data_IF_305813889102
#
_entry.id   IF_305813889102
#
_cell.length_a   1.000
_cell.length_b   1.000
_cell.length_c   1.000
_cell.angle_alpha   90.00
_cell.angle_beta   90.00
_cell.angle_gamma   90.00
#
_symmetry.space_group_name_H-M   'P 1'
#
loop_
_entity.id
_entity.type
_entity.pdbx_description
1 polymer ?
#
# COMPACT_ATOMS: atom_id res chain seq x y z
N UNK A 1 -29.28 -31.29 -42.09
CA UNK A 1 -31.03 -30.82 -41.59
C UNK A 1 -31.07 -29.21 -41.61
N UNK A 2 -31.65 -28.97 -42.79
CA UNK A 2 -32.08 -27.16 -42.80
C UNK A 2 -32.91 -26.94 -41.17
N UNK A 3 -33.02 -26.33 -40.88
CA UNK A 3 -33.86 -25.44 -40.10
C UNK A 3 -33.69 -23.53 -40.02
N UNK A 4 -33.94 -23.10 -40.86
CA UNK A 4 -34.15 -21.68 -40.99
C UNK A 4 -34.60 -21.03 -39.81
N UNK A 5 -34.46 -20.31 -38.91
CA UNK A 5 -35.28 -18.79 -38.68
C UNK A 5 -34.59 -17.69 -38.99
N UNK A 6 -35.10 -16.88 -40.15
CA UNK A 6 -35.15 -14.86 -39.79
C UNK A 6 -35.76 -14.50 -39.12
N UNK A 7 -35.79 -13.33 -39.08
CA UNK A 7 -36.44 -12.07 -38.62
C UNK A 7 -35.56 -11.16 -37.44
N UNK A 8 -36.17 -10.12 -37.18
CA UNK A 8 -36.06 -8.85 -38.44
C UNK A 8 -35.73 -7.57 -37.39
N UNK A 9 -35.04 -6.70 -38.64
CA UNK A 9 -34.74 -5.49 -38.07
C UNK A 9 -36.47 -4.64 -37.89
N UNK A 10 -36.23 -3.87 -36.55
CA UNK A 10 -37.06 -2.77 -36.55
C UNK A 10 -36.54 -1.50 -35.51
N UNK A 11 -36.14 -0.53 -36.19
CA UNK A 11 -35.68 0.37 -35.91
C UNK A 11 -37.26 1.19 -35.76
N UNK A 12 -37.79 1.56 -34.43
CA UNK A 12 -38.82 2.26 -34.40
C UNK A 12 -38.54 2.72 -32.42
N UNK A 13 -38.42 4.26 -32.10
CA UNK A 13 -39.32 5.28 -33.24
C UNK A 13 -38.41 6.58 -31.61
N UNK A 14 -37.93 7.58 -32.60
CA UNK A 14 -37.93 8.34 -31.45
C UNK A 14 -39.04 9.02 -31.05
N UNK A 15 -39.49 8.29 -29.66
CA UNK A 15 -40.68 9.12 -28.73
C UNK A 15 -39.89 10.15 -27.91
N UNK A 16 -39.83 11.53 -28.44
CA UNK A 16 -39.72 12.61 -27.51
C UNK A 16 -40.94 12.30 -26.89
N UNK A 17 -40.32 11.96 -25.23
CA UNK A 17 -41.52 11.96 -24.24
C UNK A 17 -41.30 13.38 -23.20
N UNK A 18 -41.36 14.09 -23.26
CA UNK A 18 -41.50 15.13 -22.40
C UNK A 18 -42.31 14.68 -21.00
N UNK A 19 -41.44 14.56 -19.83
CA UNK A 19 -41.55 14.65 -18.57
C UNK A 19 -40.94 15.68 -17.64
N UNK A 20 -41.70 16.02 -16.75
CA UNK A 20 -42.08 17.72 -16.30
C UNK A 20 -40.64 18.39 -16.03
N UNK A 21 -41.01 19.45 -16.27
CA UNK A 21 -40.33 20.83 -15.72
C UNK A 21 -40.92 21.21 -14.34
N UNK A 22 -40.06 20.25 -13.46
CA UNK A 22 -40.54 20.77 -12.04
C UNK A 22 -39.32 19.67 -10.93
N UNK A 23 -38.15 20.05 -11.01
CA UNK A 23 -37.53 19.83 -9.61
C UNK A 23 -37.09 21.63 -10.06
N UNK A 24 -36.40 22.47 -9.22
CA UNK A 24 -35.58 23.44 -9.19
C UNK A 24 -34.51 22.36 -8.70
N UNK A 25 -33.34 22.16 -9.28
CA UNK A 25 -32.60 21.33 -8.47
C UNK A 25 -31.60 21.84 -8.07
N UNK A 26 -31.72 21.78 -6.49
CA UNK A 26 -30.80 21.74 -5.65
C UNK A 26 -29.08 22.18 -5.80
N UNK A 27 -28.99 22.90 -6.93
CA UNK A 27 -27.20 23.05 -6.93
C UNK A 27 -26.82 22.53 -5.63
N UNK A 28 -25.88 21.12 -6.20
CA UNK A 28 -25.09 20.81 -4.68
C UNK A 28 -24.25 22.16 -4.28
N UNK A 29 -23.97 22.46 -3.23
CA UNK A 29 -22.90 23.08 -2.80
C UNK A 29 -21.47 21.92 -3.07
N UNK A 30 -21.03 22.72 -3.71
CA UNK A 30 -19.71 22.19 -3.83
C UNK A 30 -18.35 22.49 -2.70
N UNK A 31 -18.97 21.08 -1.44
CA UNK A 31 -17.19 22.33 -0.32
C UNK A 31 -16.28 21.29 -0.95
N UNK A 32 -15.20 22.57 -0.84
CA UNK A 32 -13.70 22.28 -1.18
C UNK A 32 -12.84 21.49 -0.30
N UNK A 33 -12.56 20.53 -0.66
CA UNK A 33 -11.43 19.10 0.13
C UNK A 33 -10.52 20.34 0.95
N UNK A 34 -10.85 19.93 2.34
CA UNK A 34 -9.69 20.93 3.31
C UNK A 34 -8.56 20.18 2.73
N UNK A 35 -7.60 21.27 3.26
CA UNK A 35 -6.17 21.50 2.74
C UNK A 35 -5.68 20.38 4.66
N UNK A 36 -5.31 18.98 3.81
CA UNK A 36 -4.76 18.15 4.24
C UNK A 36 -3.13 18.53 4.31
N UNK A 37 -3.06 19.35 5.53
CA UNK A 37 -1.32 19.37 5.70
C UNK A 37 -0.71 17.73 5.89
N UNK A 38 -0.11 17.48 5.33
CA UNK A 38 1.05 16.27 5.09
C UNK A 38 1.43 16.15 6.39
N UNK A 39 0.96 15.33 7.40
CA UNK A 39 1.62 15.12 8.63
C UNK A 39 2.59 14.31 8.17
N UNK A 40 4.07 14.82 7.72
CA UNK A 40 5.17 14.65 7.53
C UNK A 40 5.49 13.52 9.25
N UNK A 41 5.12 12.48 8.85
CA UNK A 41 5.69 10.98 9.61
C UNK A 41 7.36 11.28 9.67
N UNK A 42 7.70 11.97 10.40
CA UNK A 42 9.14 11.82 10.77
C UNK A 42 9.33 10.07 11.31
N UNK A 43 9.55 9.64 10.59
CA UNK A 43 9.79 8.16 11.00
C UNK A 43 10.79 7.91 12.01
N UNK A 44 10.19 7.63 13.04
CA UNK A 44 11.91 7.58 14.51
C UNK A 44 12.88 7.11 13.78
N UNK A 45 13.92 8.05 13.68
CA UNK A 45 15.56 7.60 13.40
C UNK A 45 15.62 5.92 14.52
N UNK A 46 15.27 5.57 14.34
CA UNK A 46 15.59 3.76 15.15
C UNK A 46 16.95 3.74 14.45
N UNK A 47 18.20 4.17 16.01
CA UNK A 47 19.32 3.89 15.40
C UNK A 47 19.38 2.55 15.66
N UNK A 48 19.44 1.92 14.57
CA UNK A 48 19.74 0.49 14.47
C UNK A 48 21.41 0.26 15.43
N UNK A 49 21.36 -0.55 16.76
CA UNK A 49 22.23 -0.60 17.44
C UNK A 49 23.06 -1.70 16.85
N UNK A 50 22.81 -2.48 15.59
CA UNK A 50 23.66 -3.59 15.57
C UNK A 50 23.24 -3.47 13.86
N UNK A 51 24.54 -3.72 13.40
CA UNK A 51 24.25 -3.28 11.96
C UNK A 51 25.39 -5.02 11.59
N UNK A 52 24.95 -5.80 10.44
CA UNK A 52 25.54 -7.10 9.61
C UNK A 52 26.60 -6.36 8.55
N UNK A 53 27.75 -6.33 8.36
CA UNK A 53 28.35 -5.95 7.34
C UNK A 53 29.27 -7.34 6.63
N UNK A 54 29.31 -7.50 6.05
CA UNK A 54 30.05 -8.92 5.34
C UNK A 54 29.72 -9.77 6.87
N UNK A 55 31.13 -9.88 6.56
CA UNK A 55 31.96 -10.92 7.77
C UNK A 55 31.95 -10.72 9.19
N UNK A 56 31.04 -9.50 9.78
CA UNK A 56 31.29 -8.73 11.40
C UNK A 56 30.06 -7.72 11.34
N UNK A 57 29.98 -7.70 12.42
CA UNK A 57 28.42 -7.73 13.13
C UNK A 57 29.41 -6.02 13.64
N UNK A 58 28.53 -4.95 13.72
CA UNK A 58 28.43 -4.06 14.31
C UNK A 58 27.44 -3.99 15.25
N UNK A 59 28.13 -3.79 16.67
CA UNK A 59 27.10 -3.67 17.94
C UNK A 59 27.63 -2.73 19.05
N UNK A 60 26.86 -1.36 19.18
CA UNK A 60 26.94 -0.52 20.09
C UNK A 60 28.36 0.13 19.50
N UNK A 61 29.15 0.47 17.76
CA UNK A 61 30.23 1.07 17.56
C UNK A 61 31.15 -0.30 17.30
N UNK A 62 31.25 -1.39 18.37
CA UNK A 62 31.62 -2.17 18.10
C UNK A 62 31.79 -3.18 17.17
N UNK A 63 33.35 -3.65 16.47
CA UNK A 63 33.61 -4.36 15.50
C UNK A 63 33.58 -5.71 15.94
N UNK A 64 32.77 -6.24 15.49
CA UNK A 64 32.91 -7.79 16.24
C UNK A 64 33.01 -8.77 15.21
N UNK A 65 33.89 -9.55 14.77
CA UNK A 65 33.93 -10.98 13.70
C UNK A 65 33.15 -11.86 13.80
N UNK A 66 32.18 -12.42 12.47
CA UNK A 66 30.91 -13.49 12.94
C UNK A 66 32.34 -14.72 13.53
N UNK A 67 33.11 -14.77 12.69
CA UNK A 67 33.59 -15.80 12.97
C UNK A 67 34.15 -16.34 14.24
N UNK A 68 34.11 -15.18 15.62
CA UNK A 68 34.22 -15.45 16.67
C UNK A 68 33.05 -16.30 17.81
N UNK A 69 32.20 -16.10 17.02
CA UNK A 69 30.78 -16.90 17.36
C UNK A 69 31.01 -18.45 17.10
N UNK A 70 32.10 -18.40 16.18
CA UNK A 70 31.70 -20.40 15.87
C UNK A 70 32.47 -21.19 16.90
N UNK A 71 33.08 -20.48 18.02
CA UNK A 71 33.43 -21.69 19.28
C UNK A 71 32.27 -21.42 19.84
N UNK A 72 31.54 -20.11 20.12
CA UNK A 72 30.83 -20.36 21.50
C UNK A 72 29.06 -20.74 20.79
N UNK A 73 28.79 -21.18 19.34
CA UNK A 73 27.49 -20.92 19.22
C UNK A 73 27.40 -20.09 17.98
N UNK A 74 26.44 -20.04 16.65
CA UNK A 74 25.69 -19.36 16.44
C UNK A 74 24.68 -18.58 16.71
N UNK A 75 23.72 -19.25 17.99
CA UNK A 75 22.81 -18.83 18.75
C UNK A 75 23.32 -17.73 20.12
N UNK A 76 24.03 -17.87 20.05
CA UNK A 76 24.69 -16.58 20.60
C UNK A 76 24.54 -15.15 20.10
N UNK A 77 25.04 -15.37 18.65
CA UNK A 77 24.76 -14.14 17.33
C UNK A 77 23.64 -14.01 17.06
N UNK A 78 22.34 -15.33 16.94
CA UNK A 78 21.23 -14.85 16.67
C UNK A 78 20.30 -13.98 18.34
N UNK A 79 20.61 -14.54 19.23
CA UNK A 79 20.29 -13.72 20.47
C UNK A 79 20.31 -12.42 20.65
N UNK A 80 21.62 -12.01 19.88
CA UNK A 80 22.46 -10.77 20.02
C UNK A 80 21.36 -10.13 18.34
N UNK A 81 20.97 -10.41 17.59
CA UNK A 81 20.72 -10.19 16.40
C UNK A 81 18.99 -9.60 17.03
N UNK A 82 18.30 -10.69 17.42
CA UNK A 82 16.95 -11.11 18.06
C UNK A 82 16.63 -9.71 18.97
N UNK A 83 17.52 -9.63 19.99
CA UNK A 83 17.52 -8.12 20.67
C UNK A 83 17.34 -7.39 20.54
N UNK A 84 18.20 -6.89 19.29
CA UNK A 84 18.35 -5.77 19.11
C UNK A 84 17.64 -5.30 17.57
N UNK A 85 16.74 -6.10 17.38
CA UNK A 85 15.42 -5.94 16.23
C UNK A 85 14.14 -5.45 16.15
N UNK A 86 13.86 -5.85 18.04
CA UNK A 86 12.84 -6.03 18.64
C UNK A 86 12.44 -4.67 19.19
#
# INVERSE_FOLDING_TARGET
MSNHSKSTSAVRDIREESLPEAAEGQLAEIIPWPDVHEIVARKPKTKKRVRLEGKYLYHHGKKVPILQFQKSGYDRLLKLLVKEIG
#
